data_IF_488978541496
#
_entry.id   IF_488978541496
#
_cell.length_a   1.000
_cell.length_b   1.000
_cell.length_c   1.000
_cell.angle_alpha   90.00
_cell.angle_beta   90.00
_cell.angle_gamma   90.00
#
_symmetry.space_group_name_H-M   'P 1'
#
loop_
_entity.id
_entity.type
_entity.pdbx_description
1 polymer ?
#
# COMPACT_ATOMS: atom_id res chain seq x y z
N UNK A 1 -28.36 10.26 21.11
CA UNK A 1 -26.66 9.71 20.40
C UNK A 1 -25.83 10.14 21.18
N UNK A 2 -25.63 9.40 21.68
CA UNK A 2 -24.06 9.45 23.05
C UNK A 2 -22.78 10.13 22.00
N UNK A 3 -22.69 10.90 22.55
CA UNK A 3 -21.10 11.64 21.40
C UNK A 3 -20.04 11.24 22.41
N UNK A 4 -20.08 9.72 21.83
CA UNK A 4 -18.83 9.37 22.35
C UNK A 4 -17.27 9.74 21.63
N UNK A 5 -16.51 10.58 22.62
CA UNK A 5 -15.61 11.17 22.20
C UNK A 5 -14.48 10.49 22.04
N UNK A 6 -13.58 10.00 20.89
CA UNK A 6 -12.90 9.13 20.57
C UNK A 6 -11.42 9.71 21.80
N UNK A 7 -10.91 9.14 22.73
CA UNK A 7 -9.44 9.03 22.92
C UNK A 7 -8.70 9.32 21.99
N UNK A 8 -8.12 10.44 22.33
CA UNK A 8 -6.44 10.91 21.51
C UNK A 8 -5.84 9.42 21.19
N UNK A 9 -5.43 8.55 22.06
CA UNK A 9 -4.73 7.55 21.96
C UNK A 9 -5.51 6.46 20.62
N UNK A 10 -6.69 6.81 21.05
CA UNK A 10 -7.31 5.78 19.38
C UNK A 10 -7.33 6.52 18.13
N UNK A 11 -6.97 8.00 18.42
CA UNK A 11 -6.91 8.99 17.21
C UNK A 11 -5.39 8.73 16.72
N UNK A 12 -4.76 8.98 17.96
CA UNK A 12 -3.18 8.60 17.04
C UNK A 12 -2.79 6.80 16.74
N UNK A 13 -3.51 6.22 17.55
CA UNK A 13 -3.42 4.60 17.04
C UNK A 13 -3.93 4.30 15.39
N UNK A 14 -4.68 4.91 15.72
CA UNK A 14 -5.42 4.86 14.11
C UNK A 14 -4.77 5.35 12.76
N UNK A 15 -4.51 6.88 13.13
CA UNK A 15 -3.51 6.87 12.45
C UNK A 15 -2.43 6.64 12.09
N UNK A 16 -1.42 6.19 12.62
CA UNK A 16 -0.24 5.51 12.79
C UNK A 16 -0.48 4.12 12.24
N UNK A 17 -1.91 3.60 12.38
CA UNK A 17 -1.89 2.20 11.59
C UNK A 17 -2.24 2.48 10.42
N UNK A 18 -3.00 3.78 10.02
CA UNK A 18 -3.14 4.30 8.55
C UNK A 18 -1.77 4.69 7.66
N UNK A 19 -1.10 5.26 8.23
CA UNK A 19 0.32 5.46 8.01
C UNK A 19 1.38 4.58 7.64
N UNK A 20 1.20 3.61 8.88
CA UNK A 20 2.18 1.82 9.01
C UNK A 20 1.39 1.37 7.60
N UNK A 21 0.28 1.13 7.25
CA UNK A 21 -0.25 0.24 6.33
C UNK A 21 -0.20 0.91 4.86
N UNK A 22 0.11 2.22 4.52
CA UNK A 22 0.62 2.97 3.38
C UNK A 22 1.69 3.04 3.08
N UNK A 23 3.04 2.58 4.11
CA UNK A 23 4.44 2.32 3.78
C UNK A 23 4.70 1.53 3.42
N UNK A 24 3.85 0.05 3.82
CA UNK A 24 4.35 -1.12 3.97
C UNK A 24 3.63 -1.35 2.58
N UNK A 25 2.52 -0.94 2.28
CA UNK A 25 2.32 -1.21 0.92
C UNK A 25 2.74 -0.56 -0.06
N UNK A 26 3.06 1.03 0.19
CA UNK A 26 4.08 1.60 -1.38
C UNK A 26 5.75 0.98 -1.51
N UNK A 27 6.06 0.55 -0.28
CA UNK A 27 7.55 -0.41 -0.02
C UNK A 27 7.26 -1.92 -0.85
N UNK A 28 6.06 -3.22 -0.54
CA UNK A 28 5.90 -4.04 -1.13
C UNK A 28 5.83 -3.73 -2.71
N UNK A 29 4.95 -2.92 -3.08
CA UNK A 29 4.51 -2.40 -4.32
C UNK A 29 6.13 -2.31 -5.20
N UNK A 30 6.54 -1.25 -4.34
CA UNK A 30 8.10 -0.78 -5.13
C UNK A 30 8.52 -2.34 -5.53
N UNK A 31 9.01 -2.55 -4.26
CA UNK A 31 9.90 -4.03 -4.69
C UNK A 31 9.17 -5.03 -5.16
N UNK A 32 8.10 -5.75 -5.48
CA UNK A 32 7.29 -6.31 -6.56
C UNK A 32 7.60 -5.67 -8.11
N UNK A 33 7.98 -4.61 -8.18
CA UNK A 33 7.99 -4.20 -9.68
C UNK A 33 9.97 -4.18 -9.86
N UNK A 34 10.75 -3.95 -9.03
CA UNK A 34 11.88 -4.31 -9.20
C UNK A 34 12.33 -5.84 -9.80
N UNK A 35 11.48 -6.77 -8.65
CA UNK A 35 11.57 -7.95 -8.65
C UNK A 35 10.96 -8.32 -10.43
N UNK A 36 10.11 -8.41 -10.43
CA UNK A 36 9.30 -8.58 -12.32
C UNK A 36 10.13 -8.13 -13.10
N UNK A 37 11.31 -6.83 -12.90
CA UNK A 37 11.55 -6.12 -14.37
C UNK A 37 12.99 -6.65 -14.42
N UNK A 38 13.94 -6.46 -12.82
CA UNK A 38 15.04 -7.04 -12.88
C UNK A 38 15.87 -8.11 -12.57
N UNK A 39 14.61 -9.28 -11.67
CA UNK A 39 14.78 -10.77 -11.51
C UNK A 39 14.35 -11.43 -12.65
N UNK A 40 12.92 -11.66 -13.00
CA UNK A 40 12.14 -11.74 -13.93
C UNK A 40 12.36 -11.74 -15.37
N UNK A 41 13.01 -10.19 -15.59
CA UNK A 41 13.21 -9.98 -16.74
C UNK A 41 11.79 -9.65 -17.40
N UNK A 42 10.89 -9.23 -16.81
CA UNK A 42 9.29 -8.96 -18.01
C UNK A 42 9.72 -7.57 -17.94
N UNK A 43 9.33 -7.13 -19.52
CA UNK A 43 9.22 -5.82 -19.59
C UNK A 43 8.42 -4.47 -18.74
N UNK A 44 8.71 -3.68 -18.71
CA UNK A 44 8.20 -2.77 -17.52
C UNK A 44 6.70 -2.65 -18.02
N UNK A 45 6.50 -2.21 -19.42
CA UNK A 45 5.00 -2.36 -20.19
C UNK A 45 3.79 -3.34 -19.60
N UNK A 46 4.79 -4.44 -19.31
CA UNK A 46 3.46 -5.56 -18.98
C UNK A 46 3.21 -5.40 -17.72
N UNK A 47 4.45 -5.33 -16.73
CA UNK A 47 4.32 -5.77 -15.45
C UNK A 47 3.45 -3.90 -15.13
N UNK A 48 3.69 -2.85 -15.61
CA UNK A 48 2.98 -1.62 -15.66
C UNK A 48 1.24 -2.06 -15.71
N UNK A 49 0.99 -2.93 -16.94
CA UNK A 49 -0.22 -3.52 -17.34
C UNK A 49 -0.96 -4.28 -15.72
N UNK A 50 -0.07 -5.12 -15.70
CA UNK A 50 -0.43 -6.02 -14.29
C UNK A 50 -0.58 -5.41 -12.89
N UNK A 51 -0.06 -4.25 -12.91
CA UNK A 51 -0.22 -3.07 -11.71
C UNK A 51 -1.40 -2.68 -11.95
N UNK A 52 -1.76 -1.97 -12.96
CA UNK A 52 -2.48 -1.03 -13.55
C UNK A 52 -4.31 -1.87 -13.13
N UNK A 53 -4.13 -2.76 -13.81
CA UNK A 53 -5.54 -3.49 -13.95
C UNK A 53 -5.59 -4.81 -12.55
N UNK A 54 -4.96 -4.88 -12.09
CA UNK A 54 -4.67 -6.27 -10.62
C UNK A 54 -4.53 -5.35 -9.54
N UNK A 55 -4.44 -3.85 -9.42
CA UNK A 55 -4.40 -3.26 -8.04
C UNK A 55 -5.45 -2.37 -7.62
N UNK A 56 -6.58 -2.61 -9.05
CA UNK A 56 -8.25 -2.21 -8.87
C UNK A 56 -8.85 -3.21 -7.89
N UNK A 57 -8.58 -4.20 -7.32
CA UNK A 57 -9.60 -4.88 -6.81
C UNK A 57 -9.46 -4.81 -5.35
#
# INVERSE_FOLDING_TARGET
MKSEILSVKEKIGYGMGDAASHIIFDNVMLYMMFFYTDIFGIPAGFVGTMFFTGACA
#
